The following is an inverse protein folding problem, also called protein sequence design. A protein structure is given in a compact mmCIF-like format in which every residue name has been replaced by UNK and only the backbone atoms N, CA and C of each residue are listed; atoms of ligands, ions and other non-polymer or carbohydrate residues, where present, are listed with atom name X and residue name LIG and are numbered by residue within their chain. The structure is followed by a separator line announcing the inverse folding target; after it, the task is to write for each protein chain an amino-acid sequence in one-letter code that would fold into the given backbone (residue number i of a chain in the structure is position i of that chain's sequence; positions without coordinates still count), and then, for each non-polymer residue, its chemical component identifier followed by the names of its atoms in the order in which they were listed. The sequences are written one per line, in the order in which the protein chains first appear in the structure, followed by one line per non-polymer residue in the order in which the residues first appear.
data_IF_200639047762
#
_entry.id   IF_200639047762
#
_cell.length_a   1.000
_cell.length_b   1.000
_cell.length_c   1.000
_cell.angle_alpha   90.00
_cell.angle_beta   90.00
_cell.angle_gamma   90.00
#
_symmetry.space_group_name_H-M   'P 1'
#
loop_
_entity.id
_entity.type
_entity.pdbx_description
1 polymer ?
#
# COMPACT_ATOMS: atom_id res chain seq x y z
N UNK A 1 3.54 -18.02 -4.65
CA UNK A 1 3.54 -19.31 -5.38
C UNK A 1 3.74 -19.36 -7.11
N UNK A 2 4.13 -20.73 -7.69
CA UNK A 2 4.22 -20.16 -8.87
C UNK A 2 3.32 -19.81 -9.97
N UNK A 3 1.75 -20.34 -9.35
CA UNK A 3 0.83 -19.59 -9.74
C UNK A 3 -0.36 -20.04 -8.93
N UNK A 4 -1.09 -18.34 -9.32
CA UNK A 4 -2.32 -18.63 -8.16
C UNK A 4 -3.66 -19.07 -8.67
N UNK A 5 -4.79 -19.17 -8.24
CA UNK A 5 -5.77 -20.02 -8.82
C UNK A 5 -6.61 -19.48 -10.09
N UNK A 6 -5.85 -18.56 -10.66
CA UNK A 6 -6.85 -18.05 -12.26
C UNK A 6 -5.52 -18.37 -12.80
N UNK A 7 -4.75 -18.94 -12.06
CA UNK A 7 -3.10 -19.35 -13.57
C UNK A 7 -2.27 -18.39 -13.75
N UNK A 8 -2.23 -17.22 -12.54
CA UNK A 8 -1.27 -16.24 -12.89
C UNK A 8 0.00 -16.60 -12.78
N UNK A 9 1.30 -16.06 -12.30
CA UNK A 9 2.31 -15.69 -11.83
C UNK A 9 2.05 -14.63 -11.04
N UNK A 10 1.85 -14.65 -9.96
CA UNK A 10 1.55 -13.37 -8.62
C UNK A 10 3.48 -12.32 -9.09
N UNK A 11 3.20 -11.79 -9.38
CA UNK A 11 4.52 -10.70 -8.82
C UNK A 11 4.34 -9.47 -8.51
N UNK A 12 5.10 -8.81 -7.15
CA UNK A 12 4.76 -7.87 -7.08
C UNK A 12 5.20 -6.59 -8.10
N UNK A 13 4.81 -5.93 -8.30
CA UNK A 13 5.26 -4.54 -9.31
C UNK A 13 5.94 -3.81 -8.66
N UNK A 14 5.33 -3.32 -7.12
CA UNK A 14 5.94 -2.10 -6.36
C UNK A 14 4.93 -2.46 -5.08
N UNK A 15 6.12 -2.04 -3.98
CA UNK A 15 5.83 -1.77 -2.39
C UNK A 15 6.01 0.11 -2.32
N UNK A 16 4.72 0.63 -1.51
CA UNK A 16 4.38 1.87 -1.39
C UNK A 16 4.99 1.94 0.24
N UNK A 17 6.10 2.31 1.19
CA UNK A 17 5.97 2.62 2.21
C UNK A 17 5.18 3.97 2.74
N UNK A 18 3.96 3.61 3.53
CA UNK A 18 2.63 5.25 3.94
C UNK A 18 3.15 5.32 5.34
N UNK A 19 3.25 6.80 5.35
CA UNK A 19 3.21 7.20 6.73
C UNK A 19 2.31 8.25 7.10
N UNK A 20 2.18 8.43 8.72
CA UNK A 20 0.96 9.42 9.04
C UNK A 20 1.70 9.93 10.57
N UNK A 21 1.39 10.88 10.80
CA UNK A 21 1.54 11.41 12.26
C UNK A 21 0.43 10.58 13.21
N UNK A 22 1.00 10.36 14.38
CA UNK A 22 0.16 10.11 15.14
C UNK A 22 -0.53 11.02 15.90
N UNK A 23 -1.61 11.54 16.07
CA UNK A 23 -2.46 12.75 16.87
C UNK A 23 -2.45 12.36 18.03
N UNK A 24 -2.44 11.30 18.51
CA UNK A 24 -3.28 10.74 19.87
C UNK A 24 -4.93 10.10 20.11
N UNK A 25 -4.99 10.12 21.12
CA UNK A 25 -6.54 9.60 21.50
C UNK A 25 -7.18 10.86 21.03
N UNK A 26 -8.29 10.97 20.67
CA UNK A 26 -9.57 11.61 20.41
C UNK A 26 -10.76 11.61 21.16
N UNK A 27 -11.11 13.00 22.09
CA UNK A 27 -11.83 12.38 22.38
C UNK A 27 -13.30 12.32 22.00
N UNK A 28 -14.44 11.77 22.59
CA UNK A 28 -15.52 10.93 22.41
C UNK A 28 -16.44 12.48 22.12
N UNK A 29 -16.38 13.33 22.75
CA UNK A 29 -17.23 14.99 22.27
C UNK A 29 -16.48 15.24 21.55
N UNK A 30 -15.46 15.05 20.61
CA UNK A 30 -14.74 15.70 19.22
C UNK A 30 -16.05 15.68 18.45
N UNK A 31 -15.93 16.98 17.52
CA UNK A 31 -16.04 16.29 16.13
C UNK A 31 -15.30 15.50 15.23
N UNK A 32 -13.68 15.63 16.18
CA UNK A 32 -12.92 14.66 14.96
C UNK A 32 -13.32 13.06 15.32
N UNK A 33 -14.05 12.79 16.55
CA UNK A 33 -13.49 11.27 17.14
C UNK A 33 -14.45 10.21 15.88
N UNK A 34 -15.07 10.66 15.10
CA UNK A 34 -15.45 9.78 13.86
C UNK A 34 -14.98 10.06 12.74
N UNK A 35 -13.72 10.91 12.51
CA UNK A 35 -13.12 11.22 11.53
C UNK A 35 -12.15 9.97 11.19
N UNK A 36 -13.09 9.74 9.38
CA UNK A 36 -11.93 8.24 9.25
C UNK A 36 -10.70 9.09 8.16
N UNK A 37 -10.32 9.81 7.96
CA UNK A 37 -9.25 10.13 7.56
C UNK A 37 -7.98 11.05 8.44
N UNK A 38 -6.28 10.27 8.20
CA UNK A 38 -5.19 11.14 8.84
C UNK A 38 -4.89 11.81 7.55
N UNK A 39 -4.97 13.29 7.43
CA UNK A 39 -4.59 14.27 6.36
C UNK A 39 -2.75 13.84 6.42
N UNK A 40 -2.33 13.67 7.24
CA UNK A 40 -0.74 13.71 7.60
C UNK A 40 -0.60 12.61 6.45
N UNK A 41 -1.47 11.16 6.29
CA UNK A 41 -0.86 9.85 5.76
C UNK A 41 -0.76 10.40 4.27
N UNK A 42 0.38 10.21 3.95
CA UNK A 42 0.70 9.68 2.24
C UNK A 42 1.62 9.08 2.08
N UNK A 43 2.01 8.26 0.93
CA UNK A 43 3.33 7.37 0.94
C UNK A 43 4.48 8.39 0.47
N UNK A 44 5.73 8.19 0.99
CA UNK A 44 6.54 8.46 1.68
C UNK A 44 7.70 7.88 0.55
N UNK A 45 7.26 6.70 -0.05
CA UNK A 45 8.50 6.18 -0.96
C UNK A 45 8.07 5.49 -1.43
N UNK A 46 8.06 4.82 -2.96
CA UNK A 46 7.80 3.44 -3.61
C UNK A 46 9.14 2.97 -4.43
N UNK A 47 8.95 1.65 -4.23
CA UNK A 47 9.81 0.81 -4.38
C UNK A 47 9.19 -0.23 -5.56
N UNK A 48 10.18 -0.38 -6.26
CA UNK A 48 10.47 -1.57 -7.26
C UNK A 48 11.33 -2.94 -6.99
N UNK A 49 11.39 -3.86 -8.04
CA UNK A 49 12.37 -5.11 -8.13
C UNK A 49 13.86 -4.36 -8.23
N UNK A 50 14.05 -2.98 -8.41
CA UNK A 50 15.48 -2.50 -8.36
C UNK A 50 15.45 -1.94 -7.32
N UNK A 51 15.01 -1.92 -6.16
CA UNK A 51 14.99 -1.47 -4.91
C UNK A 51 15.36 -2.61 -3.36
N UNK A 52 15.30 -3.41 -3.60
CA UNK A 52 15.13 -4.64 -2.99
C UNK A 52 16.05 -5.80 -3.05
N UNK A 53 16.50 -6.10 -1.94
CA UNK A 53 17.69 -7.41 -2.45
C UNK A 53 16.83 -8.43 -1.48
N UNK A 54 17.42 -10.17 -2.45
CA UNK A 54 16.97 -10.74 -1.20
C UNK A 54 17.76 -11.65 -0.35
N UNK A 55 17.52 -11.72 0.88
CA UNK A 55 18.41 -12.36 1.77
C UNK A 55 18.52 -14.00 1.75
N UNK A 56 19.17 -14.31 2.43
CA UNK A 56 20.06 -15.99 2.64
C UNK A 56 18.70 -16.79 2.76
N UNK A 57 17.06 -16.26 3.63
CA UNK A 57 16.22 -16.68 3.79
C UNK A 57 15.18 -16.48 2.70
N UNK A 58 15.32 -16.10 1.62
CA UNK A 58 14.75 -15.88 0.61
C UNK A 58 13.60 -14.19 0.87
N UNK A 59 13.72 -13.59 1.56
CA UNK A 59 12.79 -12.34 1.90
C UNK A 59 13.62 -11.31 0.78
N UNK A 60 12.24 -10.34 0.50
CA UNK A 60 12.94 -9.68 -0.35
C UNK A 60 13.66 -7.80 0.57
N UNK A 61 14.34 -7.41 0.75
CA UNK A 61 14.64 -6.61 2.35
C UNK A 61 14.92 -4.95 1.20
N UNK A 62 13.81 -4.21 2.09
CA UNK A 62 14.08 -2.67 1.19
C UNK A 62 14.91 -2.09 3.05
N UNK A 63 16.03 -1.13 2.24
CA UNK A 63 16.45 -0.14 3.52
C UNK A 63 15.65 0.83 2.97
N UNK A 64 15.37 1.69 4.09
CA UNK A 64 14.80 3.23 3.91
C UNK A 64 15.01 4.04 5.06
N UNK A 65 15.99 4.77 4.85
CA UNK A 65 16.20 5.90 6.07
C UNK A 65 15.43 7.37 6.66
N UNK A 66 14.41 6.88 7.28
CA UNK A 66 13.83 7.81 7.92
C UNK A 66 14.32 8.97 8.75
N UNK A 67 14.57 10.41 8.26
CA UNK A 67 14.67 11.05 8.85
C UNK A 67 14.44 12.34 9.18
N UNK A 68 14.77 13.44 10.44
CA UNK A 68 13.59 14.48 10.90
C UNK A 68 12.33 13.93 11.48
N UNK A 69 12.54 13.25 12.02
CA UNK A 69 11.63 12.65 13.19
C UNK A 69 11.36 13.37 14.45
N UNK A 70 10.55 14.52 13.98
CA UNK A 70 9.96 15.50 15.18
C UNK A 70 8.73 15.13 15.88
N UNK A 71 8.02 13.84 15.16
CA UNK A 71 6.67 13.62 15.65
C UNK A 71 6.49 12.08 15.96
N UNK A 72 5.74 11.76 16.79
CA UNK A 72 5.33 10.54 16.92
C UNK A 72 4.73 9.75 15.00
N UNK A 73 4.69 9.16 15.01
CA UNK A 73 4.70 8.57 13.37
C UNK A 73 4.47 6.94 13.37
N UNK A 74 3.18 6.48 12.85
CA UNK A 74 2.97 5.07 12.02
C UNK A 74 3.95 5.26 10.86
N UNK A 75 4.20 3.62 10.29
CA UNK A 75 4.60 3.28 8.96
C UNK A 75 3.88 2.22 8.78
N UNK A 76 3.42 1.61 7.55
CA UNK A 76 3.06 0.52 7.01
C UNK A 76 3.42 0.67 5.59
N UNK A 77 3.76 -0.85 5.07
CA UNK A 77 3.64 -1.33 3.23
C UNK A 77 2.04 -1.46 2.81
N UNK A 78 1.79 -1.02 1.65
CA UNK A 78 1.02 -1.56 0.47
C UNK A 78 1.87 -2.18 -0.53
N UNK A 79 1.03 -2.96 -1.42
CA UNK A 79 2.13 -3.36 -2.31
C UNK A 79 0.72 -4.31 -3.28
N UNK A 80 1.95 -4.13 -4.49
CA UNK A 80 0.29 -4.30 -5.50
C UNK A 80 1.15 -5.38 -6.43
N UNK A 81 0.79 -6.04 -7.52
CA UNK A 81 1.00 -6.60 -8.68
C UNK A 81 0.55 -5.21 -10.30
N UNK A 82 -0.23 -4.83 -10.11
CA UNK A 82 -0.46 -3.56 -11.21
C UNK A 82 0.25 -2.80 -11.26
N UNK A 83 0.73 -2.72 -12.12
CA UNK A 83 1.27 -1.81 -12.56
C UNK A 83 1.22 -0.24 -12.86
N UNK A 84 1.79 0.83 -12.36
CA UNK A 84 2.07 2.53 -12.36
C UNK A 84 0.90 2.62 -14.06
N UNK A 85 -0.75 3.03 -13.40
CA UNK A 85 -0.85 3.97 -14.48
C UNK A 85 -1.81 2.62 -15.50
N UNK A 86 -1.80 1.48 -14.85
CA UNK A 86 -2.91 0.14 -15.23
C UNK A 86 -4.21 0.79 -15.68
N UNK A 87 -4.68 0.39 -17.21
CA UNK A 87 -5.98 1.39 -17.22
C UNK A 87 -6.90 0.69 -16.20
N UNK A 88 -7.47 1.54 -16.00
CA UNK A 88 -9.04 1.48 -14.90
C UNK A 88 -8.65 1.05 -13.45
N UNK A 89 -7.25 0.80 -13.23
CA UNK A 89 -6.84 -0.43 -12.24
C UNK A 89 -6.04 0.78 -11.47
N UNK A 90 -5.29 1.68 -11.93
CA UNK A 90 -4.12 2.58 -11.09
C UNK A 90 -3.75 3.37 -11.60
N UNK A 91 -3.72 4.89 -11.01
CA UNK A 91 -2.89 6.23 -11.66
C UNK A 91 -2.18 6.44 -12.30
N UNK A 92 -1.60 7.25 -12.50
CA UNK A 92 -0.19 7.59 -12.78
C UNK A 92 0.64 7.73 -11.99
N UNK A 93 0.21 7.38 -10.82
CA UNK A 93 1.61 7.48 -9.39
C UNK A 93 0.98 5.93 -8.69
N UNK A 94 0.79 5.18 -9.06
CA UNK A 94 0.22 4.25 -8.12
C UNK A 94 -1.04 3.38 -7.47
N UNK A 95 -1.56 4.55 -7.37
CA UNK A 95 -3.12 4.16 -6.63
C UNK A 95 -4.00 3.90 -7.47
N UNK A 96 -4.42 3.11 -6.29
CA UNK A 96 -5.75 1.85 -6.79
C UNK A 96 -6.81 3.06 -7.49
N UNK A 97 -7.27 2.79 -8.23
CA UNK A 97 -8.62 3.58 -8.77
C UNK A 97 -9.75 2.70 -8.53
N UNK A 98 -11.12 3.00 -8.54
CA UNK A 98 -12.33 2.37 -7.91
C UNK A 98 -12.87 1.11 -8.69
N UNK A 99 -12.51 -0.13 -8.42
CA UNK A 99 -13.15 -1.44 -9.23
C UNK A 99 -14.24 -1.02 -10.25
N UNK A 100 -15.50 -0.53 -9.91
CA UNK A 100 -16.50 -0.05 -10.82
C UNK A 100 -15.37 0.26 -12.31
N UNK A 101 -14.85 0.77 -12.43
CA UNK A 101 -13.86 1.64 -13.81
C UNK A 101 -13.50 0.28 -14.19
N UNK A 102 -12.95 -0.91 -13.55
CA UNK A 102 -12.51 -2.45 -13.87
C UNK A 102 -13.95 -3.29 -14.47
N UNK A 103 -14.45 -3.04 -13.84
CA UNK A 103 -15.90 -3.54 -14.47
C UNK A 103 -16.65 -2.62 -15.41
N UNK A 104 -16.51 -1.75 -15.44
CA UNK A 104 -17.53 -0.69 -16.80
C UNK A 104 -16.47 -1.11 -17.45
N UNK A 105 -15.04 -0.95 -17.91
CA UNK A 105 -14.14 -0.92 -19.48
C UNK A 105 -13.66 -2.43 -19.99
N UNK A 106 -13.34 -3.01 -18.85
CA UNK A 106 -12.59 -4.59 -18.73
C UNK A 106 -13.63 -5.46 -18.69
N UNK A 107 -14.81 -5.55 -18.08
CA UNK A 107 -15.81 -6.79 -17.58
C UNK A 107 -15.57 -7.81 -16.74
N UNK A 108 -14.23 -6.96 -15.72
CA UNK A 108 -13.48 -7.89 -14.68
C UNK A 108 -14.54 -7.52 -13.89
N UNK A 109 -14.92 -8.78 -13.14
CA UNK A 109 -15.66 -8.56 -11.83
C UNK A 109 -15.54 -9.82 -10.91
N UNK A 110 -15.85 -10.08 -9.77
CA UNK A 110 -15.71 -11.31 -9.02
C UNK A 110 -14.18 -11.59 -8.63
N UNK A 111 -14.46 -12.90 -9.07
CA UNK A 111 -13.75 -13.57 -8.38
C UNK A 111 -12.43 -13.97 -9.47
N UNK A 112 -12.72 -13.62 -10.27
CA UNK A 112 -11.17 -13.22 -12.07
C UNK A 112 -10.51 -11.81 -11.69
N UNK A 113 -11.27 -10.56 -10.94
CA UNK A 113 -10.55 -9.43 -10.65
C UNK A 113 -9.85 -9.59 -9.82
N UNK A 114 -10.74 -10.36 -8.32
CA UNK A 114 -10.41 -10.49 -7.26
C UNK A 114 -8.74 -11.24 -7.16
N UNK A 115 -8.44 -12.21 -8.55
CA UNK A 115 -7.03 -12.59 -8.64
C UNK A 115 -5.86 -12.15 -9.53
N UNK A 116 -6.62 -11.45 -10.49
CA UNK A 116 -5.90 -10.04 -11.25
C UNK A 116 -5.22 -9.03 -10.92
N UNK A 117 -6.33 -8.76 -9.36
CA UNK A 117 -6.10 -7.40 -8.97
C UNK A 117 -5.47 -7.24 -7.29
N UNK A 118 -4.22 -7.73 -7.41
CA UNK A 118 -3.57 -8.21 -5.85
C UNK A 118 -3.02 -6.88 -5.04
N UNK A 119 -3.59 -7.03 -3.97
CA UNK A 119 -3.19 -5.95 -3.11
C UNK A 119 -3.01 -6.67 -1.93
N UNK A 120 -1.59 -6.66 -0.73
CA UNK A 120 -1.31 -6.94 0.46
C UNK A 120 -0.99 -5.38 1.03
N UNK A 121 -1.09 -5.50 2.22
CA UNK A 121 -0.82 -4.38 3.14
C UNK A 121 -0.04 -4.85 4.44
N UNK A 122 0.55 -4.30 5.16
CA UNK A 122 1.26 -4.67 6.52
C UNK A 122 0.46 -4.01 7.08
N UNK A 123 0.23 -4.53 8.71
CA UNK A 123 0.00 -3.94 9.96
C UNK A 123 1.37 -2.71 10.20
N UNK A 124 0.48 -1.97 10.26
CA UNK A 124 1.32 -0.65 11.20
C UNK A 124 2.43 -0.79 12.08
N UNK A 125 3.50 -0.11 11.92
CA UNK A 125 4.66 -0.40 12.86
C UNK A 125 4.41 1.20 13.47
N UNK A 126 4.81 1.68 14.74
CA UNK A 126 4.82 2.87 15.82
C UNK A 126 5.80 2.87 16.03
N UNK A 127 6.29 4.68 16.15
CA UNK A 127 7.32 5.23 16.32
C UNK A 127 6.79 6.10 17.00
N UNK A 128 7.39 6.10 18.87
CA UNK A 128 7.51 7.92 19.43
C UNK A 128 8.37 8.27 19.65
N UNK A 129 8.37 9.54 19.56
CA UNK A 129 9.84 10.26 19.58
C UNK A 129 9.25 10.72 20.97
N UNK A 130 10.58 11.13 21.89
CA UNK A 130 10.59 11.60 23.43
C UNK A 130 10.91 13.29 23.26
#
# INVERSE_FOLDING_TARGET
PATNHNGDTPVVDHIDLIAGEITGPVSPDSPDYTKATNETTKVIATFTSADWEVDEDGYNVITYPVSGLDKSMYFRLRGTNQPVGAPFETDGMGNPLADSLATANLGLDGAEEAWADLWFYSNPIFVKVQ
#
